data_IF_580545320613
#
_entry.id   IF_580545320613
#
_cell.length_a   1.000
_cell.length_b   1.000
_cell.length_c   1.000
_cell.angle_alpha   90.00
_cell.angle_beta   90.00
_cell.angle_gamma   90.00
#
_symmetry.space_group_name_H-M   'P 1'
#
loop_
_entity.id
_entity.type
_entity.pdbx_description
1 polymer ?
#
# COMPACT_ATOMS: atom_id res chain seq x y z
N UNK A 1 -9.45 2.73 6.57
CA UNK A 1 -8.37 2.17 7.76
C UNK A 1 -7.91 0.73 7.26
N UNK A 2 -7.03 0.49 6.36
CA UNK A 2 -6.27 -0.53 5.79
C UNK A 2 -5.21 -0.46 5.01
N UNK A 3 -4.92 0.91 4.74
CA UNK A 3 -3.94 1.00 3.56
C UNK A 3 -2.88 0.09 3.16
N UNK A 4 -2.08 -0.48 3.98
CA UNK A 4 -1.01 -1.23 3.87
C UNK A 4 -1.34 -2.58 3.51
N UNK A 5 -2.23 -2.99 4.16
CA UNK A 5 -3.21 -4.27 3.74
C UNK A 5 -3.18 -4.89 2.32
N UNK A 6 -3.18 -3.40 1.30
CA UNK A 6 -3.45 -3.48 0.04
C UNK A 6 -1.93 -3.49 -0.58
N UNK A 7 -1.18 -3.09 -0.05
CA UNK A 7 0.32 -2.89 -0.70
C UNK A 7 0.34 -4.82 -1.35
N UNK A 8 1.69 -4.86 -2.41
CA UNK A 8 1.72 -6.35 -2.44
C UNK A 8 3.50 -6.62 -2.19
N UNK A 9 3.92 -7.87 -1.84
CA UNK A 9 5.17 -7.68 -1.63
C UNK A 9 5.72 -8.35 -2.14
N UNK A 10 7.02 -7.88 -2.57
CA UNK A 10 7.97 -8.40 -3.64
C UNK A 10 8.68 -9.52 -3.33
N UNK A 11 9.07 -9.29 -2.18
CA UNK A 11 9.95 -10.53 -1.38
C UNK A 11 9.29 -11.08 -0.52
N UNK A 12 9.65 -12.37 -0.31
CA UNK A 12 8.95 -13.47 0.84
C UNK A 12 9.22 -13.12 2.21
N UNK A 13 8.85 -12.47 2.71
CA UNK A 13 8.52 -12.51 4.29
C UNK A 13 7.50 -13.82 5.43
N UNK A 14 8.18 -13.68 6.29
CA UNK A 14 7.93 -14.35 7.68
C UNK A 14 8.36 -13.72 8.77
N UNK A 15 7.15 -13.97 9.60
CA UNK A 15 6.78 -13.26 10.85
C UNK A 15 6.11 -14.39 11.96
N UNK A 16 7.13 -14.09 12.68
CA UNK A 16 6.13 -14.98 14.11
C UNK A 16 5.13 -14.80 14.30
N UNK A 17 3.93 -15.73 15.10
CA UNK A 17 2.65 -15.77 15.22
C UNK A 17 2.55 -14.80 16.12
N UNK A 18 1.42 -13.86 15.65
CA UNK A 18 1.47 -13.04 16.77
C UNK A 18 0.14 -13.12 17.72
N UNK A 19 0.96 -12.57 18.97
CA UNK A 19 -0.37 -12.59 20.38
C UNK A 19 -2.14 -12.84 20.24
N UNK A 20 -2.33 -13.91 20.41
CA UNK A 20 -3.08 -14.41 20.29
C UNK A 20 -4.18 -15.27 19.45
N UNK A 21 -3.16 -15.84 18.48
CA UNK A 21 -3.23 -16.98 17.64
C UNK A 21 -2.85 -18.29 18.36
N UNK A 22 -3.89 -18.86 18.88
CA UNK A 22 -3.70 -19.98 19.61
C UNK A 22 -3.68 -21.22 18.86
N UNK A 23 -4.06 -21.21 17.75
CA UNK A 23 -4.42 -22.59 16.95
C UNK A 23 -3.33 -23.05 16.10
N UNK A 24 -2.10 -22.65 16.11
CA UNK A 24 -0.73 -22.55 15.63
C UNK A 24 -0.07 -23.24 16.59
N UNK A 25 1.06 -24.33 15.77
CA UNK A 25 2.54 -24.84 16.25
C UNK A 25 3.37 -23.63 16.80
N UNK A 26 3.79 -23.00 17.85
CA UNK A 26 4.18 -22.37 18.06
C UNK A 26 5.57 -21.96 17.29
N UNK A 27 6.52 -23.39 16.61
CA UNK A 27 7.78 -23.65 15.87
C UNK A 27 7.48 -22.92 14.62
N UNK A 28 5.88 -22.57 14.31
CA UNK A 28 5.79 -22.26 12.47
C UNK A 28 5.65 -20.61 12.25
N UNK A 29 5.74 -20.04 11.23
CA UNK A 29 5.90 -19.14 11.14
C UNK A 29 4.59 -18.63 9.91
N UNK A 30 4.35 -17.36 9.85
CA UNK A 30 3.54 -17.00 9.32
C UNK A 30 3.90 -16.41 8.00
N UNK A 31 3.15 -16.53 6.52
CA UNK A 31 4.16 -15.85 5.38
C UNK A 31 3.08 -14.93 5.25
N UNK A 32 3.31 -13.79 4.77
CA UNK A 32 3.08 -12.52 4.56
C UNK A 32 2.44 -12.59 3.36
N UNK A 33 1.32 -12.41 2.63
CA UNK A 33 0.87 -12.57 1.51
C UNK A 33 0.92 -10.87 1.35
N UNK A 34 0.92 -10.34 2.18
CA UNK A 34 0.27 -8.34 1.59
C UNK A 34 1.48 -7.61 2.52
N UNK A 35 1.60 -6.37 2.34
CA UNK A 35 2.40 -5.43 3.22
C UNK A 35 1.38 -5.24 4.39
N UNK A 36 1.75 -5.26 5.50
CA UNK A 36 1.55 -4.94 7.57
C UNK A 36 2.07 -3.73 7.92
N UNK A 37 1.50 -3.18 9.07
CA UNK A 37 2.10 -2.38 9.60
C UNK A 37 3.29 -2.59 10.61
N UNK A 38 4.00 -2.39 10.60
CA UNK A 38 5.50 -2.32 10.82
C UNK A 38 6.71 -2.73 9.78
N UNK A 39 6.26 -2.90 9.12
CA UNK A 39 7.32 -3.28 7.89
C UNK A 39 7.76 -2.31 7.11
N UNK A 40 8.91 -2.04 7.33
CA UNK A 40 10.18 -0.42 7.13
C UNK A 40 9.30 -0.29 5.26
N UNK A 41 8.94 -1.68 4.53
CA UNK A 41 8.98 -1.25 3.18
C UNK A 41 6.83 -0.80 3.05
N UNK A 42 5.96 -1.21 4.11
CA UNK A 42 4.45 -0.82 3.89
C UNK A 42 4.34 -0.12 3.12
N UNK A 43 4.83 1.44 3.31
CA UNK A 43 3.96 2.66 2.59
C UNK A 43 4.56 2.75 1.58
N UNK A 44 6.09 2.13 1.32
CA UNK A 44 6.13 1.77 -0.18
C UNK A 44 5.25 1.11 -1.30
N UNK A 45 5.38 -0.17 -0.43
CA UNK A 45 4.27 -1.17 -1.23
C UNK A 45 2.67 -0.49 -1.27
N UNK A 46 2.16 0.24 -0.61
CA UNK A 46 0.93 0.78 -0.32
C UNK A 46 0.94 2.19 -1.43
N UNK A 47 2.06 2.86 -1.88
CA UNK A 47 1.96 3.88 -2.62
C UNK A 47 2.11 3.37 -4.22
N UNK A 48 2.62 2.30 -4.44
CA UNK A 48 2.98 1.64 -6.02
C UNK A 48 1.73 0.69 -6.31
N UNK A 49 1.19 0.07 -5.61
CA UNK A 49 0.08 -0.15 -5.81
C UNK A 49 -1.28 0.94 -5.80
N UNK A 50 -1.47 1.70 -4.91
CA UNK A 50 -2.04 2.97 -5.76
C UNK A 50 -2.10 3.85 -6.79
N UNK A 51 -1.09 3.45 -6.72
CA UNK A 51 -0.35 4.44 -7.78
C UNK A 51 -0.50 3.77 -9.61
N UNK A 52 -0.88 2.77 -9.29
CA UNK A 52 -0.46 1.81 -10.10
C UNK A 52 -2.36 0.93 -10.68
N UNK A 53 -3.09 1.60 -9.35
CA UNK A 53 -4.56 1.28 -9.76
C UNK A 53 -5.55 3.12 -10.28
N UNK A 54 -4.39 4.11 -9.77
CA UNK A 54 -5.28 5.79 -9.94
C UNK A 54 -4.76 5.51 -11.28
N UNK A 55 -3.45 4.92 -11.89
CA UNK A 55 -3.07 5.09 -13.44
C UNK A 55 -4.13 3.88 -14.47
N UNK A 56 -4.41 3.22 -14.01
CA UNK A 56 -6.05 2.58 -15.06
C UNK A 56 -6.71 3.87 -14.88
N UNK A 57 -7.03 3.92 -14.01
CA UNK A 57 -8.07 5.32 -13.83
C UNK A 57 -7.91 6.83 -14.42
N UNK A 58 -6.75 6.89 -15.26
CA UNK A 58 -6.15 7.79 -16.01
C UNK A 58 -5.50 9.24 -15.50
N UNK A 59 -5.20 8.80 -13.77
CA UNK A 59 -4.51 9.70 -12.83
C UNK A 59 -3.24 10.14 -13.14
N UNK A 60 -2.25 10.77 -13.08
CA UNK A 60 -0.86 10.85 -13.09
C UNK A 60 0.14 11.26 -12.24
N UNK A 61 0.77 10.91 -11.68
CA UNK A 61 1.55 11.44 -10.51
C UNK A 61 2.04 12.76 -10.83
N UNK A 62 2.18 13.99 -10.39
CA UNK A 62 2.70 15.67 -10.72
C UNK A 62 4.07 15.31 -10.56
N UNK A 63 4.41 16.39 -11.71
CA UNK A 63 6.13 16.46 -11.50
C UNK A 63 6.40 17.32 -10.28
N UNK A 64 5.98 18.06 -9.28
CA UNK A 64 6.38 18.24 -8.36
C UNK A 64 6.48 17.95 -7.60
N UNK A 65 5.18 16.58 -7.22
CA UNK A 65 5.28 15.59 -6.11
C UNK A 65 4.70 14.73 -6.44
N UNK A 66 5.57 13.48 -6.48
CA UNK A 66 4.86 11.84 -6.95
C UNK A 66 4.03 11.95 -6.02
N UNK A 67 3.51 11.95 -4.79
CA UNK A 67 2.79 11.74 -3.68
C UNK A 67 0.93 12.61 -4.30
N UNK A 68 0.97 13.56 -5.11
CA UNK A 68 -0.09 14.08 -5.78
C UNK A 68 -0.06 13.49 -7.10
N UNK A 69 -1.33 12.81 -6.85
CA UNK A 69 -2.32 12.56 -8.84
C UNK A 69 -3.02 13.28 -9.20
N UNK A 70 -2.76 13.22 -10.58
CA UNK A 70 -3.97 14.61 -11.35
C UNK A 70 -4.26 14.34 -12.45
N UNK A 71 -6.06 13.98 -12.37
CA UNK A 71 -6.60 13.78 -13.46
C UNK A 71 -7.17 14.92 -14.41
N UNK A 72 -6.89 15.14 -15.43
CA UNK A 72 -7.44 16.31 -16.27
C UNK A 72 -8.82 16.06 -16.84
N UNK A 73 -10.01 17.03 -16.77
CA UNK A 73 -10.77 16.74 -17.76
C UNK A 73 -11.39 17.27 -18.54
N UNK A 74 -12.17 17.63 -19.61
CA UNK A 74 -12.81 19.04 -20.22
C UNK A 74 -13.55 20.33 -18.97
N UNK A 75 -13.63 19.46 -17.90
CA UNK A 75 -14.73 20.61 -16.38
C UNK A 75 -13.63 20.87 -15.83
N UNK A 76 -12.32 20.74 -15.57
CA UNK A 76 -11.13 20.90 -14.57
C UNK A 76 -10.45 19.19 -14.33
N UNK A 77 -9.79 19.79 -13.26
CA UNK A 77 -8.77 18.63 -12.76
C UNK A 77 -9.31 18.00 -11.41
N UNK A 78 -9.44 16.53 -10.89
CA UNK A 78 -9.60 16.43 -10.19
C UNK A 78 -7.79 15.60 -8.99
N UNK A 79 -7.51 16.14 -8.21
CA UNK A 79 -6.49 15.78 -7.51
C UNK A 79 -6.71 15.36 -6.30
N UNK A 80 -5.73 14.19 -6.21
CA UNK A 80 -5.69 13.07 -5.11
C UNK A 80 -4.26 13.19 -4.03
N UNK A 81 -4.15 13.69 -3.20
CA UNK A 81 -3.19 13.44 -2.54
C UNK A 81 -2.47 12.42 -1.61
N UNK A 82 -1.78 12.04 -1.57
CA UNK A 82 -1.35 10.92 -0.85
C UNK A 82 -0.78 11.16 0.55
N UNK A 83 -0.98 11.05 1.82
CA UNK A 83 0.02 11.18 3.06
C UNK A 83 -0.19 9.89 3.63
N UNK A 84 0.98 9.06 3.42
CA UNK A 84 1.04 7.64 4.41
C UNK A 84 -0.36 6.83 3.74
N UNK A 85 -0.79 6.54 4.75
CA UNK A 85 -2.36 5.70 4.81
C UNK A 85 -3.45 6.76 4.53
N UNK A 86 -3.11 8.05 4.60
CA UNK A 86 -4.61 9.06 4.59
C UNK A 86 -4.55 9.31 2.72
N UNK A 87 -5.60 9.54 2.45
CA UNK A 87 -5.71 9.90 0.90
C UNK A 87 -7.02 10.85 0.66
#
# INVERSE_FOLDING_TARGET
KTAFLNGDLAEELWMRQPPGYSNGDPSQACRLLKSVYGLKQAPRCWYEKLAAELGKLGYEPSASDPALFVKRGSDGSIDVLLYVDDV
#
